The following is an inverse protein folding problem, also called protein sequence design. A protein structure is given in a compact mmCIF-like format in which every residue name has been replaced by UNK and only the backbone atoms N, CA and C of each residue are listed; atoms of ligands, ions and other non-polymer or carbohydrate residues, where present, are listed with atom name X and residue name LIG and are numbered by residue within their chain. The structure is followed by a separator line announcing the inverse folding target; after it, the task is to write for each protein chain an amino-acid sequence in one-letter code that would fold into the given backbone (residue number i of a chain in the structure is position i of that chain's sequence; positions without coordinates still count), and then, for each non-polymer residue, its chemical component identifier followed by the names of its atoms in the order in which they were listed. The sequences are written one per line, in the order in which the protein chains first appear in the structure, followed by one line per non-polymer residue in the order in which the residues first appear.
data_IF_148599690575
#
_entry.id   IF_148599690575
#
_cell.length_a   1.000
_cell.length_b   1.000
_cell.length_c   1.000
_cell.angle_alpha   90.00
_cell.angle_beta   90.00
_cell.angle_gamma   90.00
#
_symmetry.space_group_name_H-M   'P 1'
#
loop_
_entity.id
_entity.type
_entity.pdbx_description
1 polymer ?
#
# COMPACT_ATOMS: atom_id res chain seq x y z
N UNK A 1 -54.88 0.59 34.36
CA UNK A 1 -55.20 1.75 34.47
C UNK A 1 -53.61 2.38 33.21
N UNK A 2 -54.80 2.70 32.01
CA UNK A 2 -54.44 3.29 30.88
C UNK A 2 -53.75 4.59 31.09
N UNK A 3 -52.41 4.94 30.35
CA UNK A 3 -51.74 6.46 30.07
C UNK A 3 -51.39 5.94 28.66
N UNK A 4 -51.86 7.20 27.94
CA UNK A 4 -51.57 7.13 26.30
C UNK A 4 -50.98 7.58 25.41
N UNK A 5 -50.65 7.52 25.01
CA UNK A 5 -49.40 8.50 23.79
C UNK A 5 -50.10 9.86 23.75
N UNK A 6 -49.53 10.50 22.96
CA UNK A 6 -49.47 11.37 21.80
C UNK A 6 -47.88 10.64 20.54
N UNK A 7 -48.24 10.26 19.85
CA UNK A 7 -47.55 10.12 18.17
C UNK A 7 -47.07 11.68 18.23
N UNK A 8 -45.99 12.42 17.98
CA UNK A 8 -45.44 13.41 17.74
C UNK A 8 -44.69 13.41 16.40
N UNK A 9 -45.65 13.99 14.98
CA UNK A 9 -45.00 14.20 13.91
C UNK A 9 -43.84 14.07 13.31
N UNK A 10 -43.60 13.77 11.99
CA UNK A 10 -43.41 13.58 11.34
C UNK A 10 -42.99 15.26 10.77
N UNK A 11 -42.05 15.55 11.14
CA UNK A 11 -41.91 17.02 10.95
C UNK A 11 -40.45 16.81 10.09
N UNK A 12 -40.49 17.15 8.89
CA UNK A 12 -39.56 17.66 7.83
C UNK A 12 -38.33 17.93 8.63
N UNK A 13 -37.31 17.92 8.80
CA UNK A 13 -36.37 17.88 9.52
C UNK A 13 -35.24 18.34 8.60
N UNK A 14 -35.40 19.66 8.13
CA UNK A 14 -34.29 20.03 6.97
C UNK A 14 -33.54 20.46 7.64
N UNK A 15 -32.48 19.42 7.59
CA UNK A 15 -31.64 19.04 8.10
C UNK A 15 -30.44 20.23 7.30
N UNK A 16 -29.45 21.33 7.79
CA UNK A 16 -28.80 21.92 6.91
C UNK A 16 -27.76 21.32 6.06
N UNK A 17 -28.28 21.23 4.50
CA UNK A 17 -27.88 20.70 3.80
C UNK A 17 -26.25 20.78 3.65
N UNK A 18 -26.22 22.13 4.20
CA UNK A 18 -24.69 22.64 4.67
C UNK A 18 -23.69 21.90 5.86
N UNK A 19 -24.48 21.29 7.12
CA UNK A 19 -23.86 20.83 7.91
C UNK A 19 -23.90 19.52 7.64
N UNK A 20 -24.64 18.83 7.06
CA UNK A 20 -24.22 17.28 6.55
C UNK A 20 -22.96 17.16 5.67
N UNK A 21 -22.85 18.09 4.37
CA UNK A 21 -21.95 18.22 3.72
C UNK A 21 -20.67 18.18 4.28
N UNK A 22 -20.85 19.25 5.32
CA UNK A 22 -19.69 19.70 6.54
C UNK A 22 -18.88 18.55 6.98
N UNK A 23 -19.91 17.85 7.73
CA UNK A 23 -19.51 16.63 8.46
C UNK A 23 -18.93 15.21 7.87
N UNK A 24 -19.89 15.41 6.73
CA UNK A 24 -18.82 14.49 5.22
C UNK A 24 -17.80 15.10 5.21
N UNK A 25 -17.23 16.40 4.88
CA UNK A 25 -15.68 16.87 4.34
C UNK A 25 -15.08 16.76 5.42
N UNK A 26 -15.43 16.77 6.46
CA UNK A 26 -14.84 16.53 7.90
C UNK A 26 -13.95 14.94 8.32
N UNK A 27 -15.01 14.09 7.99
CA UNK A 27 -14.69 12.92 7.94
C UNK A 27 -13.73 12.15 6.48
N UNK A 28 -14.26 12.81 5.90
CA UNK A 28 -13.12 12.79 4.32
C UNK A 28 -11.87 13.22 4.29
N UNK A 29 -11.30 14.50 5.02
CA UNK A 29 -10.41 14.98 5.06
C UNK A 29 -9.38 13.89 6.29
N UNK A 30 -10.26 13.29 7.06
CA UNK A 30 -9.20 11.79 7.41
C UNK A 30 -9.05 10.68 7.10
N UNK A 31 -9.29 10.83 6.18
CA UNK A 31 -9.15 9.60 4.63
C UNK A 31 -7.51 9.97 3.74
N UNK A 32 -7.54 10.77 3.79
CA UNK A 32 -6.17 11.21 2.65
C UNK A 32 -5.02 10.84 3.72
N UNK A 33 -4.90 10.86 4.40
CA UNK A 33 -3.80 10.63 5.32
C UNK A 33 -3.94 8.86 5.79
N UNK A 34 -5.30 8.17 5.85
CA UNK A 34 -5.01 6.99 6.20
C UNK A 34 -4.91 5.71 4.73
N UNK A 35 -5.48 6.37 3.73
CA UNK A 35 -5.18 6.05 2.54
C UNK A 35 -3.94 6.02 1.74
N UNK A 36 -2.48 6.67 2.33
CA UNK A 36 -1.15 6.85 1.88
C UNK A 36 -0.81 5.75 2.40
N UNK A 37 -1.51 4.75 2.69
CA UNK A 37 -0.33 3.42 3.29
C UNK A 37 0.20 3.27 1.95
N UNK A 38 1.57 2.90 1.59
CA UNK A 38 1.96 2.77 1.06
C UNK A 38 1.82 1.28 0.52
N UNK A 39 1.34 0.54 -0.02
CA UNK A 39 0.67 -0.63 0.01
C UNK A 39 0.97 -1.76 -1.29
N UNK A 40 1.89 -0.44 -1.97
CA UNK A 40 3.10 -0.83 -2.94
C UNK A 40 4.23 -0.59 -2.50
N UNK A 41 5.04 -1.28 -1.97
CA UNK A 41 6.59 -1.02 -2.22
C UNK A 41 6.77 -0.17 -3.87
N UNK A 42 7.34 0.56 -3.19
CA UNK A 42 8.30 1.53 -4.68
C UNK A 42 8.84 0.32 -5.65
N UNK A 43 8.74 -0.42 -6.36
CA UNK A 43 9.95 -1.51 -6.54
C UNK A 43 10.78 -0.22 -7.31
N UNK A 44 10.38 0.66 -8.53
CA UNK A 44 11.26 1.09 -9.12
C UNK A 44 12.94 2.15 -8.49
N UNK A 45 11.84 2.62 -7.46
CA UNK A 45 13.18 3.38 -6.89
C UNK A 45 14.14 2.13 -6.18
N UNK A 46 13.53 1.48 -5.76
CA UNK A 46 14.68 0.53 -4.62
C UNK A 46 15.18 -0.02 -5.57
N UNK A 47 14.79 -0.76 -6.89
CA UNK A 47 15.51 -1.26 -7.30
C UNK A 47 16.76 -0.84 -8.42
N UNK A 48 16.58 1.47 -8.47
CA UNK A 48 17.34 1.22 -9.11
C UNK A 48 18.57 1.43 -7.74
N UNK A 49 18.07 1.86 -6.86
CA UNK A 49 19.38 1.76 -5.79
C UNK A 49 19.95 0.37 -5.57
N UNK A 50 18.84 -0.77 -5.31
CA UNK A 50 19.63 -2.40 -5.49
C UNK A 50 20.68 -2.10 -6.77
N UNK A 51 20.72 -2.20 -7.75
CA UNK A 51 21.15 -2.07 -9.10
C UNK A 51 22.11 -1.11 -9.41
N UNK A 52 22.31 -0.20 -8.65
CA UNK A 52 23.41 1.16 -8.69
C UNK A 52 25.25 0.92 -8.81
N UNK A 53 25.50 -0.08 -8.22
CA UNK A 53 27.04 -0.37 -8.42
C UNK A 53 27.08 -1.44 -9.44
N UNK A 54 26.27 -2.35 -10.08
CA UNK A 54 26.42 -2.88 -10.85
C UNK A 54 26.73 -2.58 -12.00
N UNK A 55 27.54 -3.02 -13.48
CA UNK A 55 27.58 -2.81 -14.19
C UNK A 55 26.63 -3.33 -15.44
N UNK A 56 26.09 -4.50 -14.93
CA UNK A 56 24.80 -5.08 -15.47
C UNK A 56 23.05 -4.55 -15.36
N UNK A 57 23.68 -3.53 -15.24
CA UNK A 57 22.45 -2.47 -15.31
C UNK A 57 20.25 -2.97 -15.79
N UNK A 58 20.65 -3.42 -17.14
CA UNK A 58 19.57 -3.89 -17.89
C UNK A 58 19.07 -5.06 -17.02
N UNK A 59 19.89 -6.51 -17.12
CA UNK A 59 19.00 -7.52 -16.38
C UNK A 59 19.28 -7.35 -14.91
N UNK A 60 19.88 -6.79 -13.84
CA UNK A 60 19.84 -6.50 -12.46
C UNK A 60 18.28 -5.59 -12.49
N UNK A 61 18.14 -4.68 -13.62
CA UNK A 61 16.57 -3.92 -12.98
C UNK A 61 15.52 -5.13 -13.19
N UNK A 62 15.69 -5.81 -14.62
CA UNK A 62 14.42 -6.98 -14.85
C UNK A 62 14.48 -8.02 -14.15
N UNK A 63 15.12 -8.52 -13.48
CA UNK A 63 14.89 -9.29 -12.35
C UNK A 63 14.53 -8.78 -11.17
N UNK A 64 15.09 -7.75 -10.40
CA UNK A 64 15.10 -7.00 -9.36
C UNK A 64 13.57 -6.48 -9.44
N UNK A 65 12.69 -6.01 -10.69
CA UNK A 65 11.31 -6.08 -10.85
C UNK A 65 10.56 -6.60 -10.56
N UNK A 66 11.01 -8.13 -11.29
CA UNK A 66 10.20 -9.04 -11.43
C UNK A 66 9.78 -9.72 -10.20
N UNK A 67 11.23 -10.00 -9.27
CA UNK A 67 11.04 -10.15 -7.83
C UNK A 67 10.15 -9.29 -7.18
N UNK A 68 10.47 -8.04 -6.95
CA UNK A 68 9.49 -7.40 -6.78
C UNK A 68 8.05 -7.45 -6.66
N UNK A 69 7.67 -7.01 -8.05
CA UNK A 69 6.47 -7.98 -8.57
C UNK A 69 5.57 -8.67 -7.65
N UNK A 70 6.27 -10.10 -7.58
CA UNK A 70 5.68 -10.79 -6.58
C UNK A 70 6.28 -10.90 -5.30
N UNK A 71 7.06 -10.61 -4.68
CA UNK A 71 7.47 -10.42 -3.43
C UNK A 71 6.92 -9.18 -2.85
N UNK A 72 6.73 -8.18 -3.51
CA UNK A 72 6.33 -6.62 -3.15
C UNK A 72 7.72 -6.39 -1.86
N UNK A 73 8.85 -6.99 -2.31
CA UNK A 73 9.49 -6.41 -1.37
C UNK A 73 11.00 -6.60 -1.72
N UNK A 74 11.74 -5.47 -1.59
CA UNK A 74 13.16 -5.18 -1.99
C UNK A 74 13.87 -4.96 -0.84
N UNK A 75 15.02 -5.56 -0.66
CA UNK A 75 16.51 -6.29 0.34
C UNK A 75 16.80 -4.13 0.50
N UNK A 76 17.17 -3.86 1.78
CA UNK A 76 17.76 -2.62 2.10
C UNK A 76 19.50 -2.69 1.89
N UNK A 77 19.74 -2.07 0.76
CA UNK A 77 21.47 -2.06 0.17
C UNK A 77 21.80 -2.41 -1.02
N UNK A 78 22.87 -2.45 -1.69
CA UNK A 78 23.70 -2.84 -2.92
C UNK A 78 23.41 -4.18 -3.03
N UNK A 79 24.30 -4.77 -2.19
CA UNK A 79 24.62 -6.25 -1.74
C UNK A 79 23.54 -6.84 -0.77
N UNK A 80 23.51 -8.06 -0.79
CA UNK A 80 22.87 -8.69 0.70
C UNK A 80 22.12 -8.76 1.14
N UNK A 81 21.50 -8.97 2.34
CA UNK A 81 20.29 -8.74 3.37
C UNK A 81 19.11 -9.23 2.82
N UNK A 82 19.01 -10.21 1.62
CA UNK A 82 18.34 -11.03 1.31
C UNK A 82 17.21 -11.68 2.55
N UNK A 83 17.69 -12.00 3.47
CA UNK A 83 17.61 -12.71 4.51
C UNK A 83 16.39 -11.82 5.23
N UNK A 84 15.86 -10.59 4.91
CA UNK A 84 15.34 -9.41 5.03
C UNK A 84 13.59 -9.29 3.90
N UNK A 85 14.11 -9.59 3.20
CA UNK A 85 12.78 -9.99 2.22
C UNK A 85 12.71 -11.61 1.72
N UNK A 86 11.99 -12.75 2.95
CA UNK A 86 12.37 -14.72 2.60
C UNK A 86 11.81 -14.76 1.61
N UNK A 87 10.77 -13.86 0.48
CA UNK A 87 10.56 -14.44 -0.46
C UNK A 87 11.23 -14.03 -1.61
N UNK A 88 11.71 -12.78 -1.85
CA UNK A 88 12.77 -12.51 -2.61
C UNK A 88 14.34 -13.62 -2.46
N UNK A 89 14.68 -13.77 -1.41
CA UNK A 89 15.57 -14.74 -1.21
C UNK A 89 15.56 -16.37 -1.48
N UNK A 90 14.57 -16.40 -1.33
CA UNK A 90 13.95 -17.76 -1.65
C UNK A 90 13.78 -18.26 -3.40
N UNK A 91 13.92 -17.11 -4.37
CA UNK A 91 13.30 -17.28 -5.60
C UNK A 91 14.88 -17.96 -6.33
N UNK A 92 14.79 -18.99 -6.73
CA UNK A 92 16.05 -19.51 -7.14
C UNK A 92 15.58 -19.63 -8.82
N UNK A 93 16.90 -20.17 -9.69
CA UNK A 93 16.66 -20.87 -11.22
C UNK A 93 16.07 -22.18 -11.05
N UNK A 94 16.11 -22.90 -11.88
CA UNK A 94 16.28 -24.41 -12.32
C UNK A 94 17.48 -24.86 -11.67
N UNK A 95 18.77 -24.30 -11.82
CA UNK A 95 19.65 -24.48 -11.47
C UNK A 95 20.20 -24.45 -9.85
N UNK A 96 18.89 -23.73 -9.34
CA UNK A 96 19.14 -23.59 -7.88
C UNK A 96 20.03 -22.64 -7.27
N UNK A 97 20.06 -21.46 -8.42
CA UNK A 97 21.03 -20.29 -8.17
C UNK A 97 20.08 -18.57 -8.09
N UNK A 98 20.61 -17.93 -7.20
CA UNK A 98 19.92 -16.53 -6.89
C UNK A 98 19.05 -16.57 -7.94
N UNK A 99 18.04 -16.20 -8.30
CA UNK A 99 17.17 -15.37 -9.28
C UNK A 99 16.90 -13.84 -9.18
N UNK A 100 17.34 -13.33 -7.88
CA UNK A 100 16.94 -11.82 -7.91
C UNK A 100 18.40 -11.40 -7.10
N UNK A 101 18.77 -10.10 -8.02
CA UNK A 101 19.90 -9.59 -7.51
C UNK A 101 20.02 -9.56 -6.26
#
# INVERSE_FOLDING_TARGET
MAAGHPRSSCSSQRLPKLAFLLLVMLAFSGIAEYYFLPFGADCRPRCTYRCSATSHKKPCMFFCLKCCATCLCVPPGIYGNKQVCPCYNSWKTKEGRPKCP
#
